data_IF_576393987447
#
_entry.id   IF_576393987447
#
_cell.length_a   1.000
_cell.length_b   1.000
_cell.length_c   1.000
_cell.angle_alpha   90.00
_cell.angle_beta   90.00
_cell.angle_gamma   90.00
#
_symmetry.space_group_name_H-M   'P 1'
#
loop_
_entity.id
_entity.type
_entity.pdbx_description
1 polymer ?
#
# COMPACT_ATOMS: atom_id res chain seq x y z
N UNK A 1 -23.45 3.98 -6.92
CA UNK A 1 -21.89 4.18 -7.44
C UNK A 1 -21.26 3.17 -8.44
N UNK A 2 -20.70 3.82 -9.39
CA UNK A 2 -20.07 3.03 -10.29
C UNK A 2 -18.95 1.85 -9.63
N UNK A 3 -19.07 0.62 -9.86
CA UNK A 3 -18.45 -0.28 -9.03
C UNK A 3 -16.80 -0.16 -9.99
N UNK A 4 -16.22 -0.02 -9.38
CA UNK A 4 -14.48 0.26 -10.25
C UNK A 4 -14.20 -1.23 -10.31
N UNK A 5 -13.90 -1.91 -11.24
CA UNK A 5 -13.52 -3.04 -11.35
C UNK A 5 -12.30 -2.92 -12.20
N UNK A 6 -11.12 -4.09 -11.04
CA UNK A 6 -9.46 -3.89 -11.20
C UNK A 6 -9.31 -5.82 -11.36
N UNK A 7 -7.95 -5.83 -12.06
CA UNK A 7 -7.76 -7.29 -12.47
C UNK A 7 -7.68 -7.33 -10.72
N UNK A 8 -7.64 -9.07 -10.29
CA UNK A 8 -7.46 -9.64 -9.08
C UNK A 8 -5.99 -9.17 -8.77
N UNK A 9 -5.08 -9.56 -9.57
CA UNK A 9 -3.44 -9.01 -9.65
C UNK A 9 -3.31 -7.85 -8.99
N UNK A 10 -4.07 -6.80 -9.71
CA UNK A 10 -4.24 -5.32 -8.96
C UNK A 10 -4.23 -5.27 -7.66
N UNK A 11 -5.69 -5.81 -7.25
CA UNK A 11 -6.24 -5.93 -6.14
C UNK A 11 -5.73 -6.32 -4.93
N UNK A 12 -4.42 -7.56 -5.33
CA UNK A 12 -3.92 -8.05 -4.22
C UNK A 12 -2.39 -7.18 -4.21
N UNK A 13 -2.03 -6.53 -5.15
CA UNK A 13 -0.43 -5.66 -5.09
C UNK A 13 -0.83 -4.39 -4.46
N UNK A 14 -1.96 -3.97 -4.69
CA UNK A 14 -2.50 -2.67 -3.80
C UNK A 14 -2.63 -2.94 -2.33
N UNK A 15 -2.77 -4.23 -1.98
CA UNK A 15 -3.21 -4.58 -0.80
C UNK A 15 -2.03 -5.35 0.23
N UNK A 16 -1.17 -5.99 -0.53
CA UNK A 16 0.12 -6.19 -0.51
C UNK A 16 0.33 -7.89 -0.12
N UNK A 17 -0.78 -8.35 -0.78
CA UNK A 17 -0.15 -9.48 -1.15
C UNK A 17 0.79 -10.10 -1.41
N UNK A 18 1.45 -11.20 -1.52
CA UNK A 18 2.55 -11.53 -2.38
C UNK A 18 2.59 -12.46 -2.98
N UNK A 19 2.50 -13.10 -4.45
CA UNK A 19 2.20 -13.78 -5.12
C UNK A 19 3.03 -14.15 -6.11
N UNK A 20 3.08 -15.37 -7.01
CA UNK A 20 3.78 -15.82 -8.43
C UNK A 20 2.66 -15.56 -9.22
N UNK A 21 2.84 -15.32 -11.11
CA UNK A 21 1.91 -15.72 -11.66
C UNK A 21 2.12 -16.90 -12.91
N UNK A 22 1.26 -17.32 -12.53
CA UNK A 22 1.53 -18.97 -13.55
C UNK A 22 0.48 -19.20 -14.43
N UNK A 23 0.47 -18.34 -15.71
CA UNK A 23 -0.81 -18.70 -16.60
C UNK A 23 -2.53 -17.71 -15.69
N UNK A 24 -2.67 -18.11 -15.32
CA UNK A 24 -4.14 -17.59 -14.74
C UNK A 24 -4.03 -17.91 -13.87
N UNK A 25 -3.25 -17.92 -13.26
CA UNK A 25 -2.97 -18.71 -11.61
C UNK A 25 -2.67 -18.03 -10.87
N UNK A 26 -2.39 -17.69 -9.58
CA UNK A 26 -1.60 -16.67 -8.82
C UNK A 26 -1.07 -17.89 -7.68
N UNK A 27 0.03 -18.01 -7.50
CA UNK A 27 0.58 -18.80 -6.71
C UNK A 27 0.94 -18.02 -5.56
N UNK A 28 1.06 -18.26 -4.13
CA UNK A 28 0.71 -17.86 -2.55
C UNK A 28 1.96 -18.08 -2.08
N UNK A 29 3.15 -18.93 -2.66
CA UNK A 29 4.18 -20.02 -1.85
C UNK A 29 5.38 -19.35 -0.71
N UNK A 30 5.06 -17.88 -1.05
CA UNK A 30 5.91 -17.12 -0.40
C UNK A 30 4.74 -16.63 0.55
N UNK A 31 3.68 -16.70 0.61
CA UNK A 31 2.73 -15.72 1.79
C UNK A 31 2.79 -16.51 2.70
N UNK A 32 2.97 -15.97 4.15
CA UNK A 32 2.68 -16.41 5.35
C UNK A 32 1.47 -16.54 5.73
N UNK A 33 1.45 -17.86 6.66
CA UNK A 33 -0.33 -18.56 6.50
C UNK A 33 -1.15 -17.35 7.00
N UNK A 34 -0.78 -16.30 8.14
CA UNK A 34 -1.88 -15.93 8.29
C UNK A 34 -2.42 -14.94 7.36
N UNK A 35 -1.58 -14.42 6.18
CA UNK A 35 -2.51 -13.83 5.53
C UNK A 35 -3.19 -14.48 4.12
N UNK A 36 -2.57 -15.95 4.20
CA UNK A 36 -3.26 -17.25 3.40
C UNK A 36 -4.56 -17.00 3.88
N UNK A 37 -4.83 -17.07 5.42
CA UNK A 37 -6.09 -17.61 6.26
C UNK A 37 -7.35 -16.04 5.79
N UNK A 38 -6.23 -14.92 5.87
CA UNK A 38 -7.25 -13.82 5.57
C UNK A 38 -7.48 -13.86 4.47
N UNK A 39 -6.66 -14.05 2.94
CA UNK A 39 -7.03 -14.01 1.93
C UNK A 39 -8.45 -15.20 1.70
N UNK A 40 -8.58 -16.58 1.97
CA UNK A 40 -9.50 -17.28 1.92
C UNK A 40 -10.82 -16.73 2.68
N UNK A 41 -10.96 -16.30 3.65
CA UNK A 41 -11.95 -15.34 4.07
C UNK A 41 -12.45 -14.04 3.64
N UNK A 42 -11.60 -13.81 2.67
CA UNK A 42 -12.31 -12.21 1.64
C UNK A 42 -12.59 -12.94 0.76
N UNK A 43 -11.86 -14.28 0.17
CA UNK A 43 -12.30 -14.99 -1.05
C UNK A 43 -13.78 -15.68 -0.91
N UNK A 44 -13.83 -16.00 -0.01
CA UNK A 44 -15.32 -16.40 0.69
C UNK A 44 -16.61 -15.59 1.19
N UNK A 45 -16.15 -14.33 1.48
CA UNK A 45 -16.95 -13.04 1.32
C UNK A 45 -17.18 -12.91 0.03
N UNK A 46 -16.03 -12.49 -1.00
CA UNK A 46 -15.99 -12.07 -2.15
C UNK A 46 -16.79 -13.36 -3.08
N UNK A 47 -17.57 -14.35 -3.14
CA UNK A 47 -17.90 -15.52 -3.62
C UNK A 47 -16.94 -16.25 -4.68
N UNK A 48 -15.96 -15.76 -4.47
CA UNK A 48 -14.63 -16.79 -5.63
C UNK A 48 -13.91 -17.71 -4.74
N UNK A 49 -14.15 -18.29 -3.53
CA UNK A 49 -13.55 -19.31 -2.78
C UNK A 49 -13.48 -20.55 -3.23
N UNK A 50 -14.30 -20.63 -4.58
CA UNK A 50 -14.28 -21.81 -5.35
C UNK A 50 -13.20 -22.12 -6.31
N UNK A 51 -12.43 -20.98 -6.73
CA UNK A 51 -10.80 -20.77 -7.08
C UNK A 51 -10.05 -21.05 -6.40
N UNK A 52 -10.01 -21.01 -4.94
CA UNK A 52 -8.71 -21.37 -3.94
C UNK A 52 -8.84 -22.61 -3.90
N UNK A 53 -7.24 -23.31 -4.03
CA UNK A 53 -6.95 -24.35 -3.73
C UNK A 53 -5.92 -24.35 -2.86
N UNK A 54 -5.34 -24.57 -1.80
CA UNK A 54 -3.93 -25.13 -0.63
C UNK A 54 -3.40 -22.98 -0.89
N UNK A 55 -2.75 -23.14 -1.83
CA UNK A 55 -1.99 -22.06 -1.98
C UNK A 55 -1.81 -21.27 -3.47
N UNK A 56 -2.57 -21.87 -4.71
CA UNK A 56 -3.44 -21.41 -5.49
C UNK A 56 -4.80 -20.68 -5.67
N UNK A 57 -4.43 -19.27 -6.39
CA UNK A 57 -5.64 -18.88 -6.99
C UNK A 57 -6.13 -18.85 -8.16
N UNK A 58 -7.22 -19.57 -8.71
CA UNK A 58 -7.56 -19.40 -10.21
C UNK A 58 -8.57 -18.62 -10.45
N UNK A 59 -9.08 -17.27 -10.21
CA UNK A 59 -10.27 -16.30 -10.60
C UNK A 59 -11.01 -17.04 -11.54
N UNK A 60 -12.38 -16.96 -11.59
CA UNK A 60 -13.46 -17.43 -12.68
C UNK A 60 -13.69 -16.56 -13.58
N UNK A 61 -13.25 -15.12 -13.06
CA UNK A 61 -13.32 -13.65 -13.95
C UNK A 61 -12.35 -13.24 -13.52
N UNK A 62 -11.69 -12.26 -14.44
CA UNK A 62 -10.22 -11.92 -13.92
C UNK A 62 -9.97 -10.79 -13.38
N UNK A 63 -11.35 -9.86 -13.17
CA UNK A 63 -11.73 -8.49 -12.40
C UNK A 63 -12.58 -8.95 -11.49
N UNK A 64 -11.94 -7.84 -10.41
CA UNK A 64 -12.95 -7.63 -8.98
C UNK A 64 -13.02 -6.55 -8.69
N UNK A 65 -14.68 -6.06 -7.75
CA UNK A 65 -15.19 -4.67 -7.47
C UNK A 65 -13.96 -4.53 -6.79
N UNK A 66 -13.20 -3.44 -6.89
CA UNK A 66 -12.29 -2.86 -5.92
C UNK A 66 -12.79 -2.43 -4.79
N UNK A 67 -13.72 -1.77 -4.74
CA UNK A 67 -14.39 -1.67 -3.33
C UNK A 67 -14.90 -2.72 -2.66
N UNK A 68 -15.84 -3.76 -3.20
CA UNK A 68 -15.82 -4.91 -2.40
C UNK A 68 -15.20 -5.86 -1.90
N UNK A 69 -13.80 -5.59 -2.93
CA UNK A 69 -12.49 -6.42 -2.16
C UNK A 69 -11.83 -5.84 -0.89
N UNK A 70 -11.77 -4.25 -0.78
CA UNK A 70 -11.45 -3.55 0.37
C UNK A 70 -12.39 -3.94 1.71
N UNK A 71 -13.75 -3.81 1.38
CA UNK A 71 -14.76 -4.04 2.23
C UNK A 71 -14.66 -5.20 3.09
N UNK A 72 -14.58 -6.22 2.03
CA UNK A 72 -13.83 -7.74 2.56
C UNK A 72 -12.49 -7.51 3.35
N UNK A 73 -11.48 -7.34 2.97
CA UNK A 73 -10.21 -7.00 3.77
C UNK A 73 -10.71 -6.77 5.04
N UNK A 74 -11.11 -5.35 4.92
CA UNK A 74 -11.87 -4.36 6.31
C UNK A 74 -12.55 -5.11 6.69
N UNK A 75 -13.28 -6.47 6.40
CA UNK A 75 -14.24 -6.86 7.49
C UNK A 75 -13.14 -8.00 8.05
N UNK A 76 -12.13 -8.27 7.70
CA UNK A 76 -11.29 -10.12 8.08
C UNK A 76 -10.38 -9.43 8.58
N UNK A 77 -10.21 -7.65 9.36
CA UNK A 77 -8.90 -7.43 9.64
C UNK A 77 -9.21 -7.61 11.17
N UNK A 78 -7.55 -8.01 11.67
CA UNK A 78 -7.56 -7.96 13.35
C UNK A 78 -7.50 -6.81 13.86
N UNK A 79 -7.77 -6.83 15.50
CA UNK A 79 -6.61 -5.40 16.33
C UNK A 79 -5.39 -5.70 15.35
N UNK A 80 -5.18 -4.18 15.50
CA UNK A 80 -3.67 -3.79 15.22
C UNK A 80 -2.50 -4.37 15.98
N UNK A 81 -1.51 -4.83 15.51
CA UNK A 81 -0.34 -5.48 16.32
C UNK A 81 0.80 -4.54 15.44
N UNK A 82 2.36 -4.66 16.66
CA UNK A 82 3.10 -4.03 16.14
C UNK A 82 4.03 -4.72 14.66
N UNK A 83 4.28 -4.02 13.48
CA UNK A 83 4.86 -4.50 12.52
C UNK A 83 6.14 -5.09 12.67
N UNK A 84 6.47 -6.53 12.75
CA UNK A 84 7.24 -7.23 12.38
C UNK A 84 8.46 -7.01 11.18
N UNK A 85 9.35 -5.95 11.44
CA UNK A 85 10.46 -6.26 10.66
C UNK A 85 10.51 -6.69 8.72
N UNK A 86 10.48 -7.48 8.91
CA UNK A 86 10.95 -8.33 7.25
C UNK A 86 9.76 -8.86 6.61
N UNK A 87 9.99 -8.58 5.28
CA UNK A 87 8.78 -8.13 4.08
C UNK A 87 7.64 -9.49 4.78
N UNK A 88 7.98 -10.65 4.90
CA UNK A 88 7.40 -12.33 4.92
C UNK A 88 6.77 -12.23 6.15
N UNK A 89 7.40 -11.23 7.33
CA UNK A 89 6.74 -11.17 8.65
C UNK A 89 5.22 -10.08 8.33
N UNK A 90 5.49 -9.43 7.63
CA UNK A 90 4.09 -8.40 7.92
C UNK A 90 2.79 -9.15 7.95
N UNK A 91 1.77 -9.24 8.72
CA UNK A 91 0.20 -8.96 9.00
C UNK A 91 -0.53 -7.91 8.63
N UNK A 92 -0.96 -8.53 7.32
CA UNK A 92 -2.08 -7.68 6.38
C UNK A 92 -3.16 -7.54 6.92
N UNK A 93 -3.71 -8.68 7.78
CA UNK A 93 -4.79 -8.08 8.77
C UNK A 93 -4.79 -7.22 9.81
N UNK A 94 -3.66 -6.81 10.30
CA UNK A 94 -3.30 -6.13 11.04
C UNK A 94 -3.26 -4.74 10.59
N UNK A 95 -3.53 -4.04 9.22
CA UNK A 95 -2.74 -3.32 8.55
C UNK A 95 -4.44 -2.70 7.91
N UNK A 96 -4.29 -1.39 8.11
CA UNK A 96 -5.75 -0.98 6.82
C UNK A 96 -5.08 -0.94 5.66
N UNK A 97 -6.80 -1.33 5.08
CA UNK A 97 -6.08 -1.61 3.46
C UNK A 97 -5.63 -1.08 2.59
N UNK A 98 -6.14 0.33 2.71
CA UNK A 98 -5.06 1.76 1.70
C UNK A 98 -3.65 1.41 1.85
N UNK A 99 -3.28 1.46 3.35
CA UNK A 99 -1.72 1.50 3.18
C UNK A 99 -1.09 0.15 3.63
N UNK A 100 -2.21 -1.26 3.43
CA UNK A 100 -1.33 -2.54 3.50
C UNK A 100 0.03 -2.83 2.62
N UNK A 101 -0.31 -2.63 1.38
CA UNK A 101 0.29 -2.63 0.39
C UNK A 101 1.94 -1.51 0.09
N UNK A 102 1.39 -0.50 1.08
CA UNK A 102 2.75 0.55 0.99
C UNK A 102 3.58 0.01 2.25
N UNK A 103 2.92 -0.54 3.03
CA UNK A 103 3.71 -0.82 4.36
C UNK A 103 4.57 -2.14 3.97
N UNK A 104 4.27 -2.74 3.26
CA UNK A 104 4.75 -4.58 2.53
C UNK A 104 6.00 -3.79 1.47
N UNK A 105 5.58 -3.07 0.62
CA UNK A 105 6.32 -2.43 -0.62
C UNK A 105 7.50 -1.61 -0.02
N UNK A 106 7.89 -1.02 0.72
CA UNK A 106 8.27 -0.31 1.63
C UNK A 106 9.49 -1.15 2.25
N UNK A 107 8.51 -2.22 3.17
CA UNK A 107 9.98 -2.92 3.63
C UNK A 107 10.69 -3.79 2.51
N UNK A 108 9.91 -3.71 1.35
CA UNK A 108 10.63 -4.64 0.74
C UNK A 108 12.19 -4.17 -0.23
N UNK A 109 11.69 -2.28 -0.14
CA UNK A 109 12.88 -2.04 -0.84
C UNK A 109 13.90 -1.51 -0.04
N UNK A 110 13.63 -2.14 1.28
CA UNK A 110 14.60 -2.02 2.19
C UNK A 110 14.58 -0.59 2.98
N UNK A 111 13.20 -0.16 3.57
CA UNK A 111 12.85 0.66 4.59
C UNK A 111 11.49 0.23 5.10
N UNK A 112 11.81 -0.52 6.01
CA UNK A 112 10.97 -1.29 7.16
C UNK A 112 10.34 0.02 7.68
N UNK A 113 8.92 -0.11 8.05
CA UNK A 113 8.19 1.01 8.63
C UNK A 113 7.47 0.47 10.08
N UNK A 114 7.96 1.18 10.98
CA UNK A 114 7.18 0.70 12.56
C UNK A 114 5.66 0.85 12.90
N UNK A 115 5.00 1.54 12.39
CA UNK A 115 3.75 2.05 12.47
C UNK A 115 3.10 2.61 11.24
N UNK A 116 1.43 2.89 11.19
CA UNK A 116 0.60 2.85 9.52
C UNK A 116 -0.69 3.43 10.19
N UNK A 117 -1.14 4.43 9.32
CA UNK A 117 -2.59 4.32 9.47
C UNK A 117 -2.87 5.12 8.25
N UNK A 118 -4.39 4.92 7.72
CA UNK A 118 -4.29 5.35 5.96
C UNK A 118 -5.65 6.53 6.31
N UNK A 119 -5.47 7.14 7.54
CA UNK A 119 -6.07 8.10 8.44
C UNK A 119 -7.36 7.83 8.06
N UNK A 120 -8.40 7.16 8.20
CA UNK A 120 -9.21 6.37 7.91
C UNK A 120 -10.83 7.68 7.43
N UNK A 121 -10.16 8.39 6.19
CA UNK A 121 -11.07 9.17 5.41
C UNK A 121 -11.20 11.02 6.52
N UNK A 122 -10.35 10.97 7.55
CA UNK A 122 -10.46 12.09 8.70
C UNK A 122 -9.15 12.80 8.38
N UNK A 123 -7.54 12.39 8.53
CA UNK A 123 -7.01 12.77 8.21
C UNK A 123 -6.38 12.46 6.68
N UNK A 124 -4.74 12.82 6.98
CA UNK A 124 -3.88 12.40 5.65
C UNK A 124 -3.24 11.22 6.47
N UNK A 125 -3.18 10.12 5.25
CA UNK A 125 -2.48 8.75 5.85
C UNK A 125 -1.13 9.28 6.45
N UNK A 126 -0.47 8.48 7.02
CA UNK A 126 0.86 8.37 8.21
C UNK A 126 1.68 7.47 8.20
N UNK A 127 2.63 7.12 7.99
CA UNK A 127 4.00 6.13 8.31
C UNK A 127 4.72 6.62 8.91
N UNK A 128 5.49 5.88 9.71
CA UNK A 128 6.31 5.98 11.10
C UNK A 128 7.25 4.89 11.29
N UNK A 129 8.56 5.12 11.03
CA UNK A 129 9.70 4.89 11.40
C UNK A 129 10.37 3.98 12.41
N UNK A 130 11.09 3.61 12.62
CA UNK A 130 12.06 3.16 14.21
C UNK A 130 12.62 3.91 14.60
N UNK A 131 12.86 4.28 15.71
CA UNK A 131 13.80 5.34 16.45
C UNK A 131 15.60 4.97 15.64
N UNK A 132 16.35 6.14 15.27
CA UNK A 132 17.35 5.70 14.71
C UNK A 132 16.85 5.54 13.01
N UNK A 133 16.28 5.32 12.67
CA UNK A 133 15.36 5.25 10.81
C UNK A 133 15.53 6.53 10.43
N UNK A 134 16.28 7.46 10.71
CA UNK A 134 16.19 8.81 10.69
C UNK A 134 16.44 9.18 9.21
N UNK A 135 17.09 8.32 8.07
CA UNK A 135 17.63 8.37 6.50
C UNK A 135 15.96 8.17 5.92
N UNK A 136 15.56 7.02 6.62
CA UNK A 136 14.73 6.31 5.66
C UNK A 136 13.25 7.56 5.11
N UNK A 137 12.99 8.10 6.20
CA UNK A 137 11.74 9.15 5.43
C UNK A 137 12.16 9.80 4.12
N UNK A 138 12.95 10.49 4.38
CA UNK A 138 13.83 11.46 3.46
C UNK A 138 13.76 10.46 2.00
N UNK A 139 14.76 9.33 2.30
CA UNK A 139 14.99 8.05 0.88
C UNK A 139 13.42 7.67 0.65
N UNK A 140 12.12 7.53 1.36
CA UNK A 140 10.75 7.36 0.31
C UNK A 140 10.22 8.24 0.14
N UNK A 141 10.69 10.02 0.09
CA UNK A 141 10.23 10.91 -0.29
C UNK A 141 11.02 11.17 -1.70
N UNK A 142 12.79 11.05 -1.57
CA UNK A 142 12.88 10.73 -2.91
C UNK A 142 12.63 9.77 -3.96
N UNK A 143 12.26 8.58 -3.20
CA UNK A 143 11.72 7.24 -4.03
C UNK A 143 10.66 7.55 -4.77
N UNK A 144 9.67 8.42 -3.71
CA UNK A 144 8.67 8.70 -4.39
C UNK A 144 8.10 9.85 -5.28
N UNK A 145 9.09 10.74 -5.45
CA UNK A 145 9.23 11.86 -5.62
C UNK A 145 9.44 11.65 -7.45
N UNK A 146 10.65 10.30 -7.70
CA UNK A 146 10.93 10.00 -8.77
C UNK A 146 9.76 9.49 -9.67
N UNK A 147 9.43 8.08 -9.06
CA UNK A 147 8.24 7.75 -9.29
C UNK A 147 6.88 8.33 -9.87
N UNK A 148 6.34 9.41 -8.98
CA UNK A 148 5.35 10.41 -9.27
C UNK A 148 5.69 11.61 -10.21
N UNK A 149 6.63 11.86 -10.20
CA UNK A 149 7.08 13.02 -10.76
C UNK A 149 6.79 14.45 -10.40
N UNK A 150 6.35 13.79 -8.55
CA UNK A 150 6.18 15.11 -7.62
C UNK A 150 4.72 14.57 -7.62
N UNK A 151 3.77 14.16 -7.75
CA UNK A 151 2.38 13.79 -7.81
C UNK A 151 2.21 13.53 -6.52
N UNK A 152 2.74 12.83 -5.89
CA UNK A 152 2.96 12.27 -4.57
C UNK A 152 4.17 13.36 -3.96
N UNK A 153 3.36 14.05 -2.29
CA UNK A 153 4.13 14.35 -1.25
C UNK A 153 4.42 13.96 -0.35
N UNK A 154 5.31 14.10 0.39
CA UNK A 154 5.57 13.66 1.59
C UNK A 154 5.85 14.83 2.84
N UNK A 155 5.38 14.87 4.09
CA UNK A 155 5.99 16.00 4.92
C UNK A 155 6.44 15.24 5.96
N UNK A 156 7.47 15.46 6.29
CA UNK A 156 8.29 15.10 7.56
C UNK A 156 7.99 16.13 8.48
N UNK A 157 7.81 15.34 9.79
CA UNK A 157 7.45 16.00 11.31
C UNK A 157 8.32 15.91 12.04
N UNK A 158 9.33 16.96 11.70
CA UNK A 158 10.32 16.39 12.74
C UNK A 158 10.02 16.79 14.06
N UNK A 159 9.30 16.79 14.41
CA UNK A 159 8.88 17.36 16.59
C UNK A 159 8.14 16.45 16.36
N UNK A 160 8.03 15.11 16.00
CA UNK A 160 8.03 13.88 16.49
C UNK A 160 8.94 12.66 16.91
N UNK A 161 9.01 12.48 18.15
CA UNK A 161 9.89 11.94 18.53
C UNK A 161 10.82 10.32 17.61
N UNK A 162 9.62 9.95 17.03
CA UNK A 162 10.24 8.84 16.19
C UNK A 162 10.12 8.90 14.34
N UNK A 163 10.30 10.26 14.20
CA UNK A 163 10.04 10.27 12.97
C UNK A 163 9.11 9.99 11.84
N UNK A 164 7.80 10.39 11.47
CA UNK A 164 6.72 10.02 11.01
C UNK A 164 6.49 11.20 9.61
N UNK A 165 5.92 10.73 8.66
CA UNK A 165 5.66 10.64 7.71
C UNK A 165 4.04 11.53 7.26
N UNK A 166 3.79 12.44 6.65
CA UNK A 166 2.30 12.59 6.67
C UNK A 166 2.54 12.20 4.71
N UNK A 167 1.51 11.78 4.72
CA UNK A 167 1.35 11.47 3.36
C UNK A 167 0.16 12.14 2.24
N UNK A 168 0.46 12.80 1.50
CA UNK A 168 -0.65 14.00 0.47
C UNK A 168 -0.40 14.03 -0.40
N UNK A 169 -1.51 13.78 -1.53
CA UNK A 169 -1.57 14.29 -3.14
C UNK A 169 -0.66 15.76 -2.99
N UNK A 170 -0.07 16.11 -3.95
CA UNK A 170 0.27 17.14 -4.62
C UNK A 170 -0.64 18.61 -4.76
N UNK A 171 -0.89 19.73 -5.05
CA UNK A 171 -1.59 20.49 -5.36
C UNK A 171 -2.32 20.70 -6.51
N UNK A 172 -1.26 19.95 -7.58
CA UNK A 172 -1.89 19.82 -8.61
C UNK A 172 -2.51 18.42 -8.98
N UNK A 173 -2.16 17.35 -8.29
CA UNK A 173 -2.93 16.15 -8.06
C UNK A 173 -4.72 16.08 -7.64
N UNK A 174 -4.46 16.77 -6.75
CA UNK A 174 -5.43 17.23 -5.88
C UNK A 174 -6.58 18.10 -7.08
N UNK A 175 -6.16 19.24 -7.89
CA UNK A 175 -6.48 19.91 -9.06
C UNK A 175 -7.14 19.05 -10.05
N UNK A 176 -6.57 18.61 -10.81
CA UNK A 176 -6.29 17.39 -11.60
C UNK A 176 -7.97 16.53 -11.52
N UNK A 177 -7.67 15.48 -10.26
CA UNK A 177 -8.63 14.95 -9.63
C UNK A 177 -10.26 15.29 -9.26
N UNK A 178 -10.19 17.06 -8.71
CA UNK A 178 -11.25 17.87 -8.43
C UNK A 178 -12.29 18.04 -9.85
N UNK A 179 -11.35 18.44 -11.17
CA UNK A 179 -11.75 18.22 -12.41
C UNK A 179 -12.24 17.35 -12.91
N UNK A 180 -11.57 15.99 -12.94
CA UNK A 180 -12.54 14.91 -13.24
C UNK A 180 -13.69 14.52 -12.78
N UNK A 181 -13.85 14.40 -11.21
CA UNK A 181 -15.34 14.70 -10.58
C UNK A 181 -16.07 15.43 -11.23
N UNK A 182 -15.73 16.56 -11.57
CA UNK A 182 -16.77 17.86 -12.36
C UNK A 182 -17.19 17.26 -13.23
N UNK A 183 -16.38 16.79 -14.29
CA UNK A 183 -16.78 15.99 -15.84
C UNK A 183 -17.65 14.77 -15.48
N UNK A 184 -17.06 13.98 -13.84
CA UNK A 184 -18.29 13.32 -14.23
C UNK A 184 -19.60 13.33 -13.13
N UNK A 185 -19.61 14.29 -12.95
CA UNK A 185 -21.00 14.92 -12.43
C UNK A 185 -21.12 14.92 -11.07
N UNK A 186 -20.17 14.43 -10.57
CA UNK A 186 -19.90 14.24 -8.90
C UNK A 186 -20.14 15.46 -8.17
N UNK A 187 -21.46 15.54 -7.79
CA UNK A 187 -21.60 17.12 -6.82
C UNK A 187 -20.39 17.50 -5.91
N UNK A 188 -19.63 18.33 -5.14
CA UNK A 188 -18.59 18.35 -4.20
C UNK A 188 -18.98 18.59 -3.16
N UNK A 189 -19.34 17.63 -2.53
CA UNK A 189 -19.96 17.73 -1.01
C UNK A 189 -18.88 17.88 0.12
N UNK A 190 -19.59 18.60 0.90
CA UNK A 190 -18.77 18.96 2.32
C UNK A 190 -17.70 18.26 2.84
N UNK A 191 -17.53 17.26 2.12
CA UNK A 191 -16.54 16.05 2.51
C UNK A 191 -15.06 16.28 2.27
N UNK A 192 -14.25 16.54 3.50
CA UNK A 192 -12.99 16.66 2.95
C UNK A 192 -12.93 14.96 2.86
N UNK A 193 -13.37 14.23 2.21
CA UNK A 193 -13.02 12.94 2.67
C UNK A 193 -11.27 13.18 2.31
N UNK A 194 -10.95 12.83 2.65
CA UNK A 194 -9.25 12.36 2.42
C UNK A 194 -8.95 11.52 1.67
N UNK A 195 -9.44 11.48 0.46
CA UNK A 195 -9.36 10.46 -0.96
C UNK A 195 -8.09 9.52 -0.33
N UNK A 196 -8.43 8.16 0.03
CA UNK A 196 -7.29 6.91 0.59
C UNK A 196 -7.20 6.32 -1.01
N UNK A 197 -8.14 6.30 -1.66
CA UNK A 197 -7.57 5.46 -3.25
C UNK A 197 -6.77 5.82 -3.94
N UNK A 198 -5.77 7.09 -3.85
CA UNK A 198 -4.56 7.48 -4.71
C UNK A 198 -3.32 6.59 -3.44
N UNK A 199 -3.74 6.25 -2.25
CA UNK A 199 -2.65 5.61 -1.75
C UNK A 199 -2.42 3.92 -2.44
N UNK A 200 -3.76 3.33 -2.96
CA UNK A 200 -3.62 2.03 -3.76
C UNK A 200 -2.69 2.37 -4.78
N UNK A 201 -3.01 3.41 -5.56
CA UNK A 201 -1.62 3.95 -7.11
C UNK A 201 -0.56 3.79 -6.63
N UNK A 202 0.02 4.49 -5.13
CA UNK A 202 1.62 4.10 -4.43
C UNK A 202 1.80 2.97 -4.48
N UNK A 203 0.81 2.25 -3.45
CA UNK A 203 1.19 0.74 -3.55
C UNK A 203 1.58 0.16 -4.52
N UNK A 204 1.03 0.00 -5.48
CA UNK A 204 1.12 -0.38 -7.08
C UNK A 204 2.34 -0.07 -7.75
N UNK A 205 2.49 1.46 -7.35
CA UNK A 205 4.30 1.75 -8.03
C UNK A 205 5.24 1.84 -7.53
N UNK A 206 5.17 1.27 -6.19
CA UNK A 206 6.38 0.66 -5.10
C UNK A 206 6.65 -1.01 -5.51
N UNK A 207 5.25 -1.76 -5.72
CA UNK A 207 5.63 -2.76 -5.89
C UNK A 207 6.33 -3.03 -7.76
N UNK A 208 5.72 -2.27 -8.49
CA UNK A 208 6.13 -2.28 -9.87
C UNK A 208 7.73 -1.59 -10.23
N UNK A 209 8.51 -1.14 -9.69
CA UNK A 209 9.30 -0.40 -9.01
C UNK A 209 10.43 -0.71 -8.31
N UNK A 210 9.92 -2.64 -7.42
CA UNK A 210 10.68 -2.44 -6.28
C UNK A 210 12.46 -2.84 -6.37
N UNK A 211 12.81 -3.42 -7.71
CA UNK A 211 13.71 -3.95 -7.93
C UNK A 211 14.74 -2.82 -7.68
N UNK A 212 14.44 -1.30 -9.06
CA UNK A 212 14.94 -0.28 -9.03
C UNK A 212 15.11 0.48 -7.58
N UNK A 213 13.96 0.82 -6.79
CA UNK A 213 13.75 1.55 -5.61
C UNK A 213 14.95 0.64 -4.81
N UNK A 214 15.09 -0.58 -4.70
CA UNK A 214 15.90 -1.81 -3.88
C UNK A 214 17.51 -1.35 -3.93
N UNK A 215 17.47 -0.91 -5.43
CA UNK A 215 19.30 -0.12 -5.72
C UNK A 215 19.47 1.01 -5.22
N UNK A 216 18.39 2.08 -5.57
CA UNK A 216 18.54 3.57 -5.19
C UNK A 216 18.41 3.16 -3.81
N UNK A 217 17.99 2.38 -2.99
CA UNK A 217 17.87 2.78 -1.17
C UNK A 217 19.67 2.09 -1.29
N UNK A 218 19.64 1.24 -1.52
CA UNK A 218 21.14 0.59 -1.25
C UNK A 218 21.88 1.50 -1.10
N UNK A 219 22.37 2.27 -2.86
CA UNK A 219 22.91 3.38 -2.85
C UNK A 219 22.91 4.48 -2.35
N UNK A 220 21.61 5.06 -1.64
CA UNK A 220 21.72 5.88 -0.82
C UNK A 220 22.41 5.75 0.61
N UNK A 221 22.09 4.79 0.79
CA UNK A 221 22.49 3.99 2.76
C UNK A 221 24.21 3.77 2.49
N UNK A 222 24.70 3.43 1.07
CA UNK A 222 25.96 3.13 0.90
C UNK A 222 26.86 4.94 1.34
N UNK A 223 26.01 5.79 0.10
CA UNK A 223 26.70 6.97 0.21
C UNK A 223 26.90 7.84 1.65
N UNK A 224 25.35 7.75 2.61
CA UNK A 224 25.56 7.99 3.93
C UNK A 224 26.27 7.69 4.91
N UNK A 225 27.00 6.10 5.04
CA UNK A 225 27.62 5.40 5.52
C UNK A 225 29.29 6.21 5.77
N UNK A 226 29.68 6.59 3.79
CA UNK A 226 30.51 7.08 3.85
C UNK A 226 31.04 8.39 4.66
N UNK A 227 29.68 9.24 4.74
CA UNK A 227 30.21 10.91 5.51
C UNK A 227 30.23 10.23 6.98
N UNK A 228 30.21 9.69 7.26
CA UNK A 228 30.23 9.28 9.22
C UNK A 228 31.61 8.58 9.43
N UNK A 229 32.36 8.59 8.47
CA UNK A 229 34.11 8.59 8.63
C UNK A 229 35.04 9.34 8.64
#
# INVERSE_FOLDING_TARGET
MMTRQVTWERALVRTGFHFEKEGDSLLFQYENHQNLQLLERMLKDLGAADGWQMMRFVPRVPEVDEEAFLQAFHANRRSREDFPGEVDAILLHSLDPHIAGIVRWCTAIGLPTAMSCDGHGRRHASLYFRKGDSPYPVMLDACLGLLSSGKWQFTFLYQSAAGHILMKPSQQEMRERQRERREQGSVPGRERAYEQAWLLDVAEALHDHQDLLGDVVRAMKKAMSNQSR
#
